data_IF_448503042537
#
_entry.id   IF_448503042537
#
_cell.length_a   1.000
_cell.length_b   1.000
_cell.length_c   1.000
_cell.angle_alpha   90.00
_cell.angle_beta   90.00
_cell.angle_gamma   90.00
#
_symmetry.space_group_name_H-M   'P 1'
#
loop_
_entity.id
_entity.type
_entity.pdbx_description
1 polymer ?
#
# COMPACT_ATOMS: atom_id res chain seq x y z
N UNK A 1 13.29 39.80 25.66
CA UNK A 1 13.36 38.07 26.56
C UNK A 1 12.26 37.39 25.72
N UNK A 2 10.88 37.80 26.21
CA UNK A 2 10.09 37.02 25.84
C UNK A 2 9.76 36.87 24.38
N UNK A 3 10.10 37.41 23.93
CA UNK A 3 10.05 37.16 21.67
C UNK A 3 10.69 36.37 21.74
N UNK A 4 12.29 36.11 22.26
CA UNK A 4 13.37 35.70 21.78
C UNK A 4 12.70 33.70 22.35
N UNK A 5 12.19 33.68 23.71
CA UNK A 5 11.31 32.37 24.16
C UNK A 5 9.93 31.66 23.42
N UNK A 6 9.72 32.70 22.53
CA UNK A 6 8.53 32.90 21.89
C UNK A 6 8.93 31.54 20.47
N UNK A 7 9.78 32.62 20.11
CA UNK A 7 10.35 32.04 18.53
C UNK A 7 11.23 30.63 19.02
N UNK A 8 11.92 30.46 19.58
CA UNK A 8 12.28 29.17 20.13
C UNK A 8 11.15 28.04 20.60
N UNK A 9 10.03 28.18 20.75
CA UNK A 9 9.09 27.25 21.13
C UNK A 9 8.70 26.97 20.08
N UNK A 10 8.25 27.90 18.97
CA UNK A 10 7.55 27.56 17.89
C UNK A 10 8.49 27.01 16.84
N UNK A 11 9.88 27.31 16.79
CA UNK A 11 11.05 26.57 16.12
C UNK A 11 11.27 25.04 16.57
N UNK A 12 10.94 24.82 17.75
CA UNK A 12 11.09 23.34 18.46
C UNK A 12 9.58 22.34 17.90
N UNK A 13 8.25 23.28 18.56
CA UNK A 13 7.19 22.68 17.70
C UNK A 13 7.18 21.88 16.04
N UNK A 14 7.98 22.71 15.43
CA UNK A 14 8.39 22.28 13.83
C UNK A 14 9.35 21.34 13.33
N UNK A 15 9.77 21.13 14.11
CA UNK A 15 11.16 19.87 14.35
C UNK A 15 10.26 18.72 14.89
N UNK A 16 9.44 18.23 15.47
CA UNK A 16 8.63 17.56 16.07
C UNK A 16 8.44 16.00 14.78
N UNK A 17 7.97 16.55 13.90
CA UNK A 17 6.67 15.89 12.90
C UNK A 17 7.02 14.94 12.18
N UNK A 18 8.40 14.10 12.25
CA UNK A 18 8.76 13.16 11.18
C UNK A 18 8.59 11.61 12.18
N UNK A 19 7.23 11.69 12.36
CA UNK A 19 7.19 10.15 12.50
C UNK A 19 7.01 8.93 11.32
N UNK A 20 7.58 7.80 12.13
CA UNK A 20 8.57 6.37 11.17
C UNK A 20 6.60 5.58 11.56
N UNK A 21 6.48 5.49 10.30
CA UNK A 21 5.17 4.87 10.15
C UNK A 21 5.19 2.96 10.32
N UNK A 22 5.02 2.00 11.30
CA UNK A 22 5.68 0.82 10.58
C UNK A 22 3.87 0.37 10.53
N UNK A 23 3.89 -0.83 9.18
CA UNK A 23 2.55 -1.47 8.90
C UNK A 23 2.75 -2.70 8.83
N UNK A 24 2.15 -3.45 9.64
CA UNK A 24 1.96 -5.05 9.35
C UNK A 24 1.04 -5.36 8.19
N UNK A 25 1.61 -6.25 7.48
CA UNK A 25 0.44 -6.38 5.96
C UNK A 25 0.41 -7.83 5.97
N UNK A 26 -0.93 -8.38 5.90
CA UNK A 26 -1.09 -10.05 5.54
C UNK A 26 -1.68 -10.91 6.84
N UNK A 27 -1.09 -11.96 7.18
CA UNK A 27 -0.93 -12.87 7.81
C UNK A 27 -0.11 -13.03 8.99
N UNK A 28 -0.43 -12.86 10.22
CA UNK A 28 0.49 -12.65 11.72
C UNK A 28 0.92 -14.57 11.54
N UNK A 29 2.06 -14.60 10.86
CA UNK A 29 2.80 -15.98 10.65
C UNK A 29 3.45 -15.87 12.23
N UNK A 30 3.22 -16.76 12.89
CA UNK A 30 4.16 -17.07 13.88
C UNK A 30 4.81 -18.54 13.72
N UNK A 31 6.71 -18.48 13.77
CA UNK A 31 7.29 -18.99 13.43
C UNK A 31 7.05 -20.44 13.98
N UNK A 32 6.89 -20.30 15.25
CA UNK A 32 6.37 -21.95 15.85
C UNK A 32 5.33 -22.53 15.38
N UNK A 33 4.29 -21.73 15.11
CA UNK A 33 2.94 -22.41 14.14
C UNK A 33 3.31 -23.11 13.10
N UNK A 34 4.25 -22.30 12.28
CA UNK A 34 4.03 -22.84 11.18
C UNK A 34 5.40 -23.74 10.82
N UNK A 35 6.29 -23.80 11.86
CA UNK A 35 7.39 -24.93 11.67
C UNK A 35 6.90 -26.17 12.63
N UNK A 36 5.74 -26.17 12.95
CA UNK A 36 4.68 -27.11 13.61
C UNK A 36 4.01 -28.02 12.31
N UNK A 37 3.75 -27.44 11.30
CA UNK A 37 2.78 -28.24 10.07
C UNK A 37 3.99 -29.56 9.23
N UNK A 38 3.46 -30.47 9.83
CA UNK A 38 4.68 -32.16 9.39
C UNK A 38 3.57 -32.20 8.15
N UNK A 39 4.29 -32.35 6.74
CA UNK A 39 4.05 -33.18 5.64
C UNK A 39 3.77 -34.85 5.86
N UNK A 40 2.45 -35.53 5.18
CA UNK A 40 2.32 -36.47 5.44
C UNK A 40 1.64 -36.82 6.96
N UNK A 41 1.62 -35.46 7.83
CA UNK A 41 0.65 -35.97 8.87
C UNK A 41 -1.11 -35.04 8.81
N UNK A 42 -0.34 -33.69 8.48
CA UNK A 42 -1.57 -32.73 8.19
C UNK A 42 -2.59 -32.67 7.14
N UNK A 43 -3.45 -31.95 7.12
CA UNK A 43 -4.14 -31.96 6.06
C UNK A 43 -4.85 -30.51 5.79
N UNK A 44 -5.86 -30.18 4.37
CA UNK A 44 -6.42 -28.60 4.86
C UNK A 44 -6.48 -28.19 6.11
N UNK A 45 -7.68 -28.58 6.35
CA UNK A 45 -8.66 -28.77 7.47
C UNK A 45 -7.67 -28.09 8.97
N UNK A 46 -6.51 -28.89 9.22
CA UNK A 46 -5.70 -29.26 10.36
C UNK A 46 -4.49 -27.49 10.17
N UNK A 47 -4.20 -27.76 8.75
CA UNK A 47 -3.35 -26.36 8.46
C UNK A 47 -4.17 -24.96 8.66
N UNK A 48 -5.60 -25.25 8.17
CA UNK A 48 -6.49 -23.74 8.78
C UNK A 48 -6.62 -23.55 10.18
N UNK A 49 -6.51 -24.69 10.48
CA UNK A 49 -6.99 -24.43 12.30
C UNK A 49 -6.02 -23.80 12.96
N UNK A 50 -4.87 -24.32 12.72
CA UNK A 50 -3.65 -23.64 13.00
C UNK A 50 -2.96 -22.19 12.70
N UNK A 51 -2.85 -22.04 11.56
CA UNK A 51 -2.75 -20.83 10.40
C UNK A 51 -3.46 -20.16 10.15
N UNK A 52 -4.63 -20.29 10.35
CA UNK A 52 -6.01 -19.59 9.56
C UNK A 52 -6.08 -19.53 8.17
N UNK A 53 -7.25 -18.93 7.27
CA UNK A 53 -7.31 -19.04 6.00
C UNK A 53 -5.92 -18.37 5.60
N UNK A 54 -5.82 -18.95 4.40
CA UNK A 54 -4.03 -18.77 3.31
C UNK A 54 -5.01 -17.20 3.06
N UNK A 55 -3.80 -16.21 2.64
CA UNK A 55 -3.76 -15.20 2.35
C UNK A 55 -3.94 -15.12 0.78
N UNK A 56 -3.94 -16.07 -0.19
CA UNK A 56 -4.28 -16.68 -1.60
C UNK A 56 -3.54 -17.89 -1.63
N UNK A 57 -4.80 -18.45 -2.79
CA UNK A 57 -5.04 -19.98 -3.51
C UNK A 57 -4.34 -19.77 -4.49
N UNK A 58 -2.89 -20.32 -4.89
CA UNK A 58 -2.26 -20.72 -6.43
C UNK A 58 -3.12 -20.72 -7.70
N UNK A 59 -3.41 -19.80 -8.26
CA UNK A 59 -4.38 -19.30 -9.29
C UNK A 59 -4.24 -21.05 -10.53
N UNK A 60 -3.07 -21.27 -10.80
CA UNK A 60 -2.70 -22.71 -11.75
C UNK A 60 -2.63 -23.77 -10.72
N UNK A 61 -2.50 -24.00 -9.39
CA UNK A 61 -2.30 -24.83 -8.80
C UNK A 61 -2.98 -24.48 -7.39
N UNK A 62 -4.50 -24.74 -7.25
CA UNK A 62 -5.40 -24.89 -6.39
C UNK A 62 -4.95 -25.44 -5.10
N UNK A 63 -3.91 -26.63 -5.02
CA UNK A 63 -3.32 -26.90 -3.92
C UNK A 63 -1.81 -26.85 -3.20
N UNK A 64 -2.01 -25.31 -3.81
CA UNK A 64 -0.61 -24.32 -3.35
C UNK A 64 -1.24 -23.59 -2.35
N UNK A 65 -1.44 -23.06 -1.36
CA UNK A 65 -1.64 -22.10 -0.53
C UNK A 65 -0.41 -21.11 0.18
N UNK A 66 -0.78 -19.99 0.12
CA UNK A 66 0.27 -19.00 0.65
C UNK A 66 -0.24 -18.74 1.51
N UNK A 67 0.80 -18.22 2.53
CA UNK A 67 0.58 -17.50 3.75
C UNK A 67 1.65 -15.95 3.47
N UNK A 68 1.14 -15.11 3.33
CA UNK A 68 1.94 -13.88 3.67
C UNK A 68 1.74 -12.87 4.15
N UNK A 69 3.62 -12.88 5.19
CA UNK A 69 3.51 -11.50 6.31
C UNK A 69 4.39 -10.80 5.78
N UNK A 70 4.04 -9.40 5.68
CA UNK A 70 5.02 -8.45 5.68
C UNK A 70 5.03 -7.34 6.47
N UNK A 71 6.36 -6.84 6.67
CA UNK A 71 6.92 -5.05 7.63
C UNK A 71 6.88 -4.55 6.97
N UNK A 72 6.43 -3.20 6.75
CA UNK A 72 6.52 -2.08 6.15
C UNK A 72 6.99 -1.16 7.01
N UNK A 73 8.25 0.03 6.57
CA UNK A 73 8.53 0.35 7.20
C UNK A 73 8.23 2.03 6.04
N UNK A 74 7.31 3.09 6.60
CA UNK A 74 7.67 4.44 5.87
C UNK A 74 8.18 5.40 6.45
N UNK A 75 8.71 6.51 6.47
CA UNK A 75 9.00 7.54 7.04
C UNK A 75 8.73 8.99 6.06
N UNK A 76 8.23 9.67 6.61
CA UNK A 76 7.60 10.79 6.34
C UNK A 76 6.91 10.51 4.43
N UNK A 77 7.71 11.65 3.42
CA UNK A 77 7.02 11.33 2.30
C UNK A 77 7.88 9.72 1.54
N UNK A 78 8.50 9.54 2.24
CA UNK A 78 9.56 8.57 1.40
C UNK A 78 8.46 7.22 0.74
N UNK A 79 8.87 6.65 0.20
CA UNK A 79 7.92 5.28 -0.35
C UNK A 79 8.28 4.33 0.95
N UNK A 80 7.32 3.48 0.96
CA UNK A 80 7.23 2.23 1.68
C UNK A 80 8.47 1.30 1.57
N UNK A 81 8.97 0.82 2.36
CA UNK A 81 9.89 -0.30 2.04
C UNK A 81 9.81 -1.75 3.01
N UNK A 82 9.99 -2.46 2.09
CA UNK A 82 9.79 -3.85 3.30
C UNK A 82 10.98 -4.09 4.04
N UNK A 83 10.64 -4.06 5.23
CA UNK A 83 11.46 -4.17 5.95
C UNK A 83 11.75 -5.98 6.40
N UNK A 84 10.66 -6.84 6.74
CA UNK A 84 10.94 -7.87 6.75
C UNK A 84 9.09 -8.44 6.25
N UNK A 85 9.68 -9.87 5.28
CA UNK A 85 8.38 -10.66 4.39
C UNK A 85 8.99 -11.99 4.66
N UNK A 86 7.92 -13.10 5.12
CA UNK A 86 8.45 -14.21 5.03
C UNK A 86 6.68 -14.24 4.35
N UNK A 87 7.21 -15.67 3.28
CA UNK A 87 5.97 -16.27 3.07
C UNK A 87 6.03 -17.98 2.92
N UNK A 88 4.95 -18.06 3.77
CA UNK A 88 4.76 -19.85 3.75
C UNK A 88 4.39 -20.18 2.84
N UNK A 89 4.54 -21.39 1.54
CA UNK A 89 3.82 -22.07 0.79
C UNK A 89 3.48 -23.44 1.49
N UNK A 90 2.23 -24.04 1.59
CA UNK A 90 1.90 -24.98 1.94
C UNK A 90 1.53 -25.59 0.76
N UNK A 91 1.90 -27.07 0.16
CA UNK A 91 1.56 -27.28 -0.85
C UNK A 91 0.35 -29.24 -0.40
N UNK A 92 -0.21 -28.90 -1.31
CA UNK A 92 -1.50 -30.02 -0.67
C UNK A 92 -0.90 -31.37 -1.82
N UNK A 93 -1.73 -32.44 -1.39
CA UNK A 93 -2.21 -33.51 -2.60
C UNK A 93 -3.53 -33.34 -2.83
N UNK A 94 -3.63 -34.50 -4.30
CA UNK A 94 -5.55 -34.54 -4.27
C UNK A 94 -6.08 -35.03 -3.51
N UNK A 95 -5.93 -35.49 -2.16
CA UNK A 95 -6.79 -35.78 -1.02
C UNK A 95 -6.72 -34.46 -0.16
N UNK A 96 -5.93 -33.81 -0.24
CA UNK A 96 -6.13 -32.63 1.07
C UNK A 96 -4.84 -32.40 1.92
N UNK A 97 -3.80 -33.99 1.68
CA UNK A 97 -2.68 -33.86 2.75
C UNK A 97 -1.78 -33.06 2.50
N UNK A 98 -1.12 -32.26 3.33
CA UNK A 98 0.30 -31.66 3.33
C UNK A 98 1.37 -32.52 2.14
N UNK A 99 1.87 -32.33 1.45
CA UNK A 99 3.05 -32.55 0.81
C UNK A 99 4.53 -31.99 0.76
N UNK A 100 4.53 -30.89 0.99
CA UNK A 100 5.56 -29.66 0.97
C UNK A 100 5.35 -28.58 1.73
N UNK A 101 5.84 -27.99 2.72
CA UNK A 101 6.42 -26.95 3.32
C UNK A 101 7.66 -25.80 3.07
N UNK A 102 6.95 -25.04 2.34
CA UNK A 102 8.62 -24.19 2.16
C UNK A 102 8.41 -22.93 2.85
N UNK A 103 9.14 -22.03 3.08
CA UNK A 103 9.47 -20.96 3.92
C UNK A 103 10.16 -19.87 2.90
N UNK A 104 9.70 -19.07 2.38
CA UNK A 104 10.98 -17.71 1.71
C UNK A 104 10.38 -16.36 2.28
N UNK A 105 11.84 -15.88 2.29
CA UNK A 105 11.61 -14.63 3.16
C UNK A 105 11.74 -13.40 2.06
N UNK A 106 12.82 -12.50 2.34
CA UNK A 106 13.31 -11.24 1.61
C UNK A 106 13.04 -11.54 0.12
N UNK A 107 13.93 -12.16 0.19
CA UNK A 107 14.63 -12.56 -1.63
C UNK A 107 13.52 -12.23 -2.90
N UNK A 108 12.24 -12.83 -2.40
CA UNK A 108 11.19 -12.63 -3.20
C UNK A 108 10.76 -11.49 -3.36
N UNK A 109 11.15 -10.23 -2.59
CA UNK A 109 10.54 -8.96 -2.96
C UNK A 109 11.44 -8.24 -4.38
N UNK A 110 10.13 -7.99 -4.90
CA UNK A 110 10.86 -7.05 -5.99
C UNK A 110 10.27 -5.92 -6.00
N UNK A 111 11.46 -4.77 -6.12
CA UNK A 111 11.60 -3.08 -6.41
C UNK A 111 11.25 -2.83 -8.20
N UNK A 112 9.49 -2.74 -8.03
CA UNK A 112 9.09 -2.10 -9.34
C UNK A 112 9.34 -0.97 -9.65
N UNK A 113 9.87 -0.59 -10.33
CA UNK A 113 9.83 0.77 -10.70
C UNK A 113 8.73 1.20 -12.04
N UNK A 114 7.82 1.89 -11.00
CA UNK A 114 6.29 2.25 -12.60
C UNK A 114 7.04 3.29 -13.31
N UNK A 115 6.57 3.30 -15.08
CA UNK A 115 7.09 3.46 -16.32
C UNK A 115 7.13 5.09 -15.47
N UNK A 116 7.81 6.59 -16.12
CA UNK A 116 7.41 7.71 -15.87
C UNK A 116 6.68 8.15 -16.80
N UNK A 117 6.46 7.00 -18.29
CA UNK A 117 5.61 7.22 -19.26
C UNK A 117 4.27 7.95 -19.66
N UNK A 118 4.19 8.92 -19.56
CA UNK A 118 2.73 9.66 -19.47
C UNK A 118 2.11 9.50 -21.16
N UNK A 119 0.90 8.89 -21.28
CA UNK A 119 0.00 8.70 -22.48
C UNK A 119 -0.40 10.37 -22.99
N UNK A 120 0.13 10.57 -23.47
CA UNK A 120 -0.61 12.13 -24.25
C UNK A 120 -2.18 12.19 -24.30
N UNK A 121 -2.92 12.78 -23.03
CA UNK A 121 -4.24 13.23 -23.17
C UNK A 121 -4.26 14.42 -24.16
N UNK A 122 -5.42 14.35 -25.13
CA UNK A 122 -5.46 15.15 -25.86
C UNK A 122 -6.84 16.25 -25.01
N UNK A 123 -6.41 17.20 -23.98
CA UNK A 123 -7.07 17.90 -23.10
C UNK A 123 -6.49 18.92 -22.92
N UNK A 124 -7.38 20.15 -22.54
CA UNK A 124 -6.26 21.34 -22.58
C UNK A 124 -5.97 21.82 -21.20
N UNK A 125 -4.59 21.93 -21.74
CA UNK A 125 -3.49 22.53 -20.35
C UNK A 125 -4.14 23.65 -19.81
N UNK A 126 -4.71 23.44 -18.66
CA UNK A 126 -4.79 24.97 -17.24
C UNK A 126 -3.41 24.42 -17.12
N UNK A 127 -3.29 25.74 -16.88
CA UNK A 127 -1.97 26.17 -15.80
C UNK A 127 -2.85 26.42 -14.69
N UNK A 128 -1.78 26.19 -13.73
CA UNK A 128 -2.25 25.99 -11.58
C UNK A 128 -3.09 27.26 -11.25
N UNK A 129 -2.26 28.57 -12.22
CA UNK A 129 -2.86 29.66 -11.79
C UNK A 129 -3.77 30.14 -12.73
N UNK A 130 -4.45 29.62 -14.00
CA UNK A 130 -5.54 29.52 -14.70
C UNK A 130 -6.63 29.15 -14.17
N UNK A 131 -6.53 27.84 -13.17
CA UNK A 131 -7.16 27.35 -12.45
C UNK A 131 -8.02 27.97 -11.23
N UNK A 132 -6.80 28.58 -10.67
CA UNK A 132 -6.64 29.39 -9.63
C UNK A 132 -7.49 30.57 -9.23
N UNK A 133 -6.82 31.49 -10.26
CA UNK A 133 -7.40 32.64 -10.53
C UNK A 133 -8.99 32.70 -11.17
N UNK A 134 -9.29 31.75 -11.90
CA UNK A 134 -10.65 31.83 -13.50
C UNK A 134 -11.90 31.98 -12.01
N UNK A 135 -11.53 31.29 -10.94
CA UNK A 135 -13.14 30.89 -10.10
C UNK A 135 -13.12 31.44 -8.88
N UNK A 136 -11.81 33.02 -9.29
CA UNK A 136 -12.27 34.01 -7.99
C UNK A 136 -13.35 35.07 -8.08
N UNK A 137 -13.24 35.30 -9.98
CA UNK A 137 -14.12 36.47 -10.50
C UNK A 137 -15.66 35.68 -10.61
N UNK A 138 -16.12 34.45 -10.46
CA UNK A 138 -17.46 34.29 -11.25
C UNK A 138 -18.30 34.19 -9.94
N UNK A 139 -18.23 34.70 -8.66
CA UNK A 139 -19.10 34.91 -7.55
C UNK A 139 -19.91 36.10 -7.16
N UNK A 140 -19.72 37.03 -8.14
CA UNK A 140 -20.13 38.38 -7.99
C UNK A 140 -20.79 39.13 -8.81
N UNK A 141 -21.99 38.52 -9.91
CA UNK A 141 -22.28 39.56 -10.90
C UNK A 141 -24.12 38.62 -10.76
N UNK A 142 -24.88 38.57 -10.21
CA UNK A 142 -26.24 38.89 -10.43
C UNK A 142 -26.71 40.11 -11.58
N UNK A 143 -26.90 39.31 -12.79
CA UNK A 143 -27.89 40.19 -14.03
C UNK A 143 -26.95 41.21 -14.24
N UNK A 144 -26.80 41.07 -15.86
CA UNK A 144 -27.36 41.78 -16.78
C UNK A 144 -27.26 40.54 -17.85
N UNK A 145 -28.59 41.23 -18.77
CA UNK A 145 -29.17 39.90 -19.93
C UNK A 145 -28.27 40.43 -20.85
N UNK A 146 -28.05 39.36 -21.66
CA UNK A 146 -27.46 39.20 -23.31
C UNK A 146 -27.53 39.88 -24.30
N UNK A 147 -26.75 40.94 -25.02
CA UNK A 147 -26.60 40.62 -26.20
C UNK A 147 -25.89 39.89 -27.30
N UNK A 148 -26.76 39.37 -27.37
CA UNK A 148 -26.51 38.18 -29.00
C UNK A 148 -25.81 38.92 -29.53
N UNK A 149 -24.80 38.48 -30.50
CA UNK A 149 -24.44 38.95 -32.02
C UNK A 149 -23.91 37.83 -32.34
N UNK A 150 -24.96 37.49 -33.56
CA UNK A 150 -24.61 36.41 -34.58
C UNK A 150 -23.38 37.21 -35.53
N UNK A 151 -22.22 36.72 -36.20
CA UNK A 151 -21.71 36.47 -37.11
C UNK A 151 -21.98 36.20 -38.50
N UNK A 152 -22.23 36.90 -39.37
CA UNK A 152 -22.14 36.18 -40.95
C UNK A 152 -21.24 35.50 -41.09
#
# INVERSE_FOLDING_TARGET
MKFAILGTVVAALILGGCAQIRQHKGVVLDSQLASGIQPGVDNKDSVEKTLGRPSFIGQFTPNDWYYVSRDVNQVAFRNPHVTRQTVLLVRFDQKGNVTAVQNTGKELVMNVKPSGRQTAVLGRKRSFFEELFNNIGSVGAPGLPGQGQTPQ
#
